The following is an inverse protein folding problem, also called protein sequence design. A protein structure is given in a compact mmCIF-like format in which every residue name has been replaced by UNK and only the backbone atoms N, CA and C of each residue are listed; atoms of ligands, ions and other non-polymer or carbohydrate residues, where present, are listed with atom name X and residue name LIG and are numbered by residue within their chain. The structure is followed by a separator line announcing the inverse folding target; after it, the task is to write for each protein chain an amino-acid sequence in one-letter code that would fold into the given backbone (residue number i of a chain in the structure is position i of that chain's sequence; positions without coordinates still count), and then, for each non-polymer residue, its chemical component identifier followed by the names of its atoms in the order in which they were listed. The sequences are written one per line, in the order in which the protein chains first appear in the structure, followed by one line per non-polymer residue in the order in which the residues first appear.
data_IF_128375232689
#
_entry.id   IF_128375232689
#
_cell.length_a   1.000
_cell.length_b   1.000
_cell.length_c   1.000
_cell.angle_alpha   90.00
_cell.angle_beta   90.00
_cell.angle_gamma   90.00
#
_symmetry.space_group_name_H-M   'P 1'
#
loop_
_entity.id
_entity.type
_entity.pdbx_description
1 polymer ?
#
# COMPACT_ATOMS: atom_id res chain seq x y z
N UNK A 1 15.56 -15.37 14.29
CA UNK A 1 15.73 -15.41 12.79
C UNK A 1 15.11 -14.68 12.27
N UNK A 2 15.09 -13.77 10.90
CA UNK A 2 14.29 -13.75 10.08
C UNK A 2 14.35 -14.00 8.96
N UNK A 3 12.97 -14.35 8.80
CA UNK A 3 12.81 -14.80 6.90
C UNK A 3 12.75 -13.70 6.21
N UNK A 4 13.15 -13.20 5.18
CA UNK A 4 13.18 -12.16 4.00
C UNK A 4 12.51 -13.04 3.24
N UNK A 5 11.16 -12.91 2.66
CA UNK A 5 10.83 -13.41 1.23
C UNK A 5 9.92 -11.74 0.12
N UNK A 6 10.94 -12.47 -0.86
CA UNK A 6 9.99 -11.36 -1.98
C UNK A 6 9.29 -12.70 -3.23
N UNK A 7 7.60 -12.56 -3.22
CA UNK A 7 7.04 -13.39 -3.88
C UNK A 7 7.03 -12.74 -5.29
N UNK A 8 6.71 -11.45 -5.23
CA UNK A 8 6.02 -10.85 -6.63
C UNK A 8 7.46 -11.42 -7.71
N UNK A 9 6.64 -11.39 -8.97
CA UNK A 9 7.00 -10.66 -9.97
C UNK A 9 6.83 -9.30 -10.45
N UNK A 10 8.18 -8.80 -10.85
CA UNK A 10 7.41 -7.48 -11.27
C UNK A 10 7.53 -6.90 -12.62
N UNK A 11 7.02 -6.35 -13.26
CA UNK A 11 6.43 -5.67 -14.18
C UNK A 11 6.95 -3.90 -14.11
N UNK A 12 8.35 -3.30 -14.29
CA UNK A 12 8.18 -1.95 -14.32
C UNK A 12 8.87 -1.27 -15.56
N UNK A 13 8.40 -0.60 -16.25
CA UNK A 13 8.08 0.42 -17.56
C UNK A 13 7.09 0.92 -17.81
N UNK A 14 7.26 1.92 -18.68
CA UNK A 14 6.25 3.10 -18.91
C UNK A 14 5.43 1.91 -20.33
N UNK A 15 4.05 2.27 -20.45
CA UNK A 15 3.33 1.43 -21.61
C UNK A 15 3.35 -0.48 -21.22
N UNK A 16 3.33 -0.78 -20.17
CA UNK A 16 4.24 -2.04 -20.58
C UNK A 16 2.56 -3.03 -19.87
N UNK A 17 1.78 -2.01 -19.75
CA UNK A 17 0.51 -3.04 -19.27
C UNK A 17 0.23 -4.19 -19.74
N UNK A 18 -0.14 -3.99 -20.89
CA UNK A 18 -0.93 -4.74 -22.04
C UNK A 18 -0.07 -5.86 -22.43
N UNK A 19 1.53 -5.91 -22.59
CA UNK A 19 2.25 -6.59 -22.92
C UNK A 19 2.90 -7.39 -21.65
N UNK A 20 3.29 -7.13 -20.40
CA UNK A 20 3.01 -8.13 -18.54
C UNK A 20 2.23 -8.81 -19.03
N UNK A 21 0.55 -8.19 -18.83
CA UNK A 21 -0.71 -9.06 -19.10
C UNK A 21 -0.88 -9.86 -19.83
N UNK A 22 -0.60 -9.42 -20.91
CA UNK A 22 -0.76 -10.73 -22.06
C UNK A 22 0.41 -12.02 -21.52
N UNK A 23 1.42 -11.72 -21.37
CA UNK A 23 2.58 -12.13 -21.01
C UNK A 23 2.58 -13.29 -19.92
N UNK A 24 1.77 -13.00 -18.46
CA UNK A 24 1.74 -13.46 -17.33
C UNK A 24 0.49 -14.22 -17.46
N UNK A 25 -0.83 -14.04 -18.76
CA UNK A 25 -1.67 -14.80 -19.54
C UNK A 25 -1.43 -16.00 -19.45
N UNK A 26 -0.61 -15.70 -20.53
CA UNK A 26 -0.16 -17.02 -21.45
C UNK A 26 0.62 -17.78 -21.15
N UNK A 27 1.72 -17.36 -20.86
CA UNK A 27 2.38 -18.73 -19.71
C UNK A 27 1.70 -19.19 -18.59
N UNK A 28 0.99 -18.33 -18.15
CA UNK A 28 0.16 -19.30 -16.84
C UNK A 28 -1.34 -20.25 -17.34
N UNK A 29 -1.73 -19.37 -18.79
CA UNK A 29 -2.28 -20.26 -18.99
C UNK A 29 -4.05 -20.27 -18.63
N UNK A 30 -4.14 -18.93 -18.21
CA UNK A 30 -5.31 -18.41 -17.67
C UNK A 30 -6.68 -17.76 -18.10
N UNK A 31 -7.28 -18.75 -18.06
CA UNK A 31 -8.98 -18.59 -19.10
C UNK A 31 -9.83 -17.52 -18.41
N UNK A 32 -10.20 -17.58 -17.10
CA UNK A 32 -10.88 -16.60 -16.73
C UNK A 32 -10.05 -15.90 -15.64
N UNK A 33 -10.33 -14.87 -16.04
CA UNK A 33 -9.68 -13.65 -14.92
C UNK A 33 -11.43 -12.62 -14.28
N UNK A 34 -11.47 -12.77 -13.08
CA UNK A 34 -11.53 -11.78 -12.47
C UNK A 34 -10.73 -10.09 -12.14
N UNK A 35 -11.26 -9.18 -13.32
CA UNK A 35 -10.97 -7.95 -12.96
C UNK A 35 -11.92 -6.78 -11.98
N UNK A 36 -10.79 -6.03 -10.88
CA UNK A 36 -11.82 -5.39 -9.46
C UNK A 36 -11.03 -3.84 -10.25
N UNK A 37 -11.89 -3.02 -10.22
CA UNK A 37 -11.55 -1.51 -11.42
C UNK A 37 -12.63 -0.75 -10.26
N UNK A 38 -11.74 0.17 -9.87
CA UNK A 38 -12.24 1.57 -9.25
C UNK A 38 -13.12 2.14 -10.58
N UNK A 39 -14.75 2.95 -9.79
CA UNK A 39 -15.42 3.83 -10.83
C UNK A 39 -14.85 4.83 -11.33
N UNK A 40 -13.64 5.36 -11.25
CA UNK A 40 -12.76 6.37 -11.69
C UNK A 40 -12.10 5.83 -12.92
N UNK A 41 -11.68 4.22 -13.03
CA UNK A 41 -11.08 3.70 -14.32
C UNK A 41 -12.30 2.87 -15.02
N UNK A 42 -13.72 2.80 -14.80
CA UNK A 42 -13.93 2.19 -15.83
C UNK A 42 -14.59 2.67 -17.30
N UNK A 43 -14.68 4.03 -17.09
CA UNK A 43 -14.73 4.85 -18.16
C UNK A 43 -13.15 5.31 -18.84
N UNK A 44 -12.83 4.95 -20.03
CA UNK A 44 -11.55 5.43 -20.68
C UNK A 44 -10.72 4.33 -21.44
N UNK A 45 -9.41 5.06 -21.11
CA UNK A 45 -8.38 4.05 -22.18
C UNK A 45 -7.69 2.83 -21.23
N UNK A 46 -7.72 3.07 -20.00
CA UNK A 46 -6.56 2.14 -19.06
C UNK A 46 -7.90 1.08 -19.17
N UNK A 47 -9.23 1.06 -18.95
CA UNK A 47 -9.85 -0.29 -19.10
C UNK A 47 -9.99 -0.79 -20.49
N UNK A 48 -9.60 -0.21 -22.00
CA UNK A 48 -9.31 -0.71 -22.95
C UNK A 48 -7.95 -1.60 -23.36
N UNK A 49 -6.83 -1.03 -22.57
CA UNK A 49 -5.79 -1.35 -22.45
C UNK A 49 -5.77 -2.45 -21.72
N UNK A 50 -6.24 -2.65 -20.71
CA UNK A 50 -6.44 -3.94 -19.62
C UNK A 50 -7.21 -5.35 -20.24
N UNK A 51 -8.31 -4.85 -21.25
CA UNK A 51 -8.94 -5.69 -21.86
C UNK A 51 -8.25 -6.32 -23.20
N UNK A 52 -7.39 -5.56 -24.02
CA UNK A 52 -6.59 -5.93 -24.85
C UNK A 52 -5.36 -6.54 -23.90
N UNK A 53 -4.76 -6.23 -23.10
CA UNK A 53 -3.62 -7.08 -22.43
C UNK A 53 -4.68 -8.87 -22.05
N UNK A 54 -5.74 -8.85 -22.06
CA UNK A 54 -6.34 -9.81 -21.49
C UNK A 54 -7.08 -10.40 -22.76
N UNK A 55 -6.67 -9.96 -23.79
CA UNK A 55 -7.15 -10.82 -25.07
C UNK A 55 -7.05 -12.05 -25.54
N UNK A 56 -6.02 -12.88 -24.77
CA UNK A 56 -6.06 -14.63 -24.65
C UNK A 56 -7.09 -15.03 -23.75
N UNK A 57 -7.79 -14.34 -22.56
CA UNK A 57 -8.66 -14.85 -21.74
C UNK A 57 -9.75 -15.17 -22.05
N UNK A 58 -10.35 -17.02 -22.18
CA UNK A 58 -11.61 -16.99 -22.72
C UNK A 58 -12.48 -16.28 -22.41
N UNK A 59 -12.68 -15.48 -20.62
CA UNK A 59 -13.77 -14.77 -20.40
C UNK A 59 -12.85 -13.95 -19.29
N UNK A 60 -13.45 -12.14 -19.21
CA UNK A 60 -13.14 -11.50 -18.22
C UNK A 60 -14.31 -11.30 -17.42
N UNK A 61 -14.37 -11.25 -16.15
CA UNK A 61 -15.91 -10.67 -15.33
C UNK A 61 -14.72 -9.05 -14.54
N UNK A 62 -16.01 -7.99 -15.04
CA UNK A 62 -15.19 -7.01 -14.46
C UNK A 62 -16.66 -6.71 -13.14
N UNK A 63 -15.68 -6.44 -12.02
CA UNK A 63 -16.47 -5.85 -10.92
C UNK A 63 -16.17 -4.44 -10.86
N UNK A 64 -16.93 -3.08 -10.81
CA UNK A 64 -16.60 -1.96 -10.21
C UNK A 64 -16.34 -2.12 -8.83
N UNK A 65 -15.57 -1.14 -8.15
CA UNK A 65 -15.74 -1.00 -6.74
C UNK A 65 -16.14 0.23 -6.44
N UNK A 66 -17.20 0.96 -5.93
CA UNK A 66 -17.67 2.06 -5.04
C UNK A 66 -17.01 2.60 -3.52
N UNK A 67 -16.77 3.34 -3.25
CA UNK A 67 -16.11 4.21 -2.24
C UNK A 67 -17.25 3.11 -0.90
N UNK A 68 -18.52 3.16 -1.32
CA UNK A 68 -19.43 2.17 -0.48
C UNK A 68 -19.88 1.04 0.28
N UNK A 69 -18.67 0.64 -0.87
CA UNK A 69 -18.75 -0.45 -1.24
C UNK A 69 -18.41 -1.57 0.22
N UNK A 70 -19.09 -2.49 0.84
CA UNK A 70 -18.33 -3.37 1.25
C UNK A 70 -17.83 -4.13 1.36
N UNK A 71 -16.53 -4.59 1.72
CA UNK A 71 -15.37 -5.48 1.49
C UNK A 71 -15.97 -7.13 1.40
N UNK A 72 -16.71 -6.91 2.53
CA UNK A 72 -17.56 -8.37 2.87
C UNK A 72 -18.60 -8.61 1.20
N UNK A 73 -19.53 -7.59 0.62
CA UNK A 73 -20.39 -7.61 -0.68
C UNK A 73 -19.59 -8.62 -1.64
N UNK A 74 -18.42 -7.68 -1.69
CA UNK A 74 -17.37 -8.25 -3.33
C UNK A 74 -16.61 -9.51 -2.30
N UNK A 75 -16.93 -10.07 -1.43
CA UNK A 75 -16.07 -11.40 -1.28
C UNK A 75 -17.31 -12.24 -1.17
N UNK A 76 -18.51 -11.79 -1.35
CA UNK A 76 -20.07 -12.76 -1.65
C UNK A 76 -19.78 -13.14 -2.81
N UNK A 77 -19.90 -11.72 -3.66
CA UNK A 77 -19.59 -11.57 -5.55
C UNK A 77 -18.80 -12.59 -5.69
N UNK A 78 -17.48 -12.65 -5.15
CA UNK A 78 -16.50 -13.57 -5.75
C UNK A 78 -16.39 -14.98 -5.64
N UNK A 79 -17.06 -15.47 -4.70
CA UNK A 79 -17.82 -16.27 -4.09
C UNK A 79 -18.82 -17.33 -5.63
N UNK A 80 -19.74 -15.92 -5.65
CA UNK A 80 -21.05 -16.05 -7.10
C UNK A 80 -20.40 -16.41 -8.39
N UNK A 81 -19.49 -15.36 -8.39
CA UNK A 81 -18.24 -15.65 -9.75
C UNK A 81 -17.65 -17.31 -9.76
N UNK A 82 -17.12 -17.74 -8.59
CA UNK A 82 -16.72 -18.66 -8.51
C UNK A 82 -17.41 -20.09 -8.96
N UNK A 83 -18.70 -19.91 -8.40
CA UNK A 83 -19.58 -20.87 -8.76
C UNK A 83 -19.99 -21.21 -9.62
N UNK A 84 -20.40 -19.98 -10.81
CA UNK A 84 -20.72 -20.35 -11.97
C UNK A 84 -19.62 -20.41 -12.84
N UNK A 85 -18.21 -20.28 -12.70
CA UNK A 85 -17.05 -20.16 -13.50
C UNK A 85 -15.91 -20.51 -12.42
N UNK A 86 -14.77 -20.88 -12.68
CA UNK A 86 -13.88 -21.17 -11.54
C UNK A 86 -12.79 -20.32 -11.89
N UNK A 87 -12.20 -19.05 -11.59
CA UNK A 87 -11.49 -17.82 -11.52
C UNK A 87 -10.34 -18.33 -11.60
N UNK A 88 -9.13 -17.98 -12.21
CA UNK A 88 -7.87 -18.61 -12.47
C UNK A 88 -6.95 -17.30 -12.00
N UNK A 89 -7.60 -16.25 -12.36
CA UNK A 89 -6.46 -15.09 -11.47
C UNK A 89 -7.93 -14.05 -11.20
N UNK A 90 -7.06 -13.04 -10.14
CA UNK A 90 -7.67 -12.06 -9.68
C UNK A 90 -6.93 -11.20 -9.55
N UNK A 91 -7.34 -9.74 -10.59
CA UNK A 91 -6.55 -8.62 -11.22
C UNK A 91 -7.34 -7.47 -10.24
N UNK A 92 -6.49 -6.66 -9.25
CA UNK A 92 -7.08 -5.89 -9.04
C UNK A 92 -5.89 -4.61 -9.24
N UNK A 93 -6.86 -3.51 -9.61
CA UNK A 93 -6.49 -2.06 -10.28
C UNK A 93 -6.22 -0.81 -9.36
N UNK A 94 -5.47 0.03 -8.95
CA UNK A 94 -5.72 1.28 -8.74
C UNK A 94 -5.46 1.51 -7.27
N UNK A 95 -6.51 2.16 -6.78
CA UNK A 95 -6.53 2.30 -5.31
C UNK A 95 -6.26 1.44 -4.23
N UNK A 96 -5.20 1.51 -3.10
CA UNK A 96 -5.54 0.58 -1.73
C UNK A 96 -6.56 -0.31 -1.68
N UNK A 97 -7.70 0.42 -1.81
CA UNK A 97 -9.04 -0.37 -1.44
C UNK A 97 -9.30 -1.16 -2.18
N UNK A 98 -8.92 -1.22 -3.43
CA UNK A 98 -9.52 -1.64 -4.77
C UNK A 98 -8.76 -2.98 -4.31
N UNK A 99 -7.30 -2.73 -4.31
CA UNK A 99 -6.38 -3.99 -3.83
C UNK A 99 -6.72 -4.70 -2.90
N UNK A 100 -7.33 -4.38 -1.42
CA UNK A 100 -7.80 -4.84 -0.64
C UNK A 100 -9.17 -5.53 -0.90
N UNK A 101 -10.26 -5.64 -1.83
CA UNK A 101 -10.98 -5.51 -1.94
C UNK A 101 -10.28 -7.35 -2.97
N UNK A 102 -9.54 -6.86 -3.82
CA UNK A 102 -9.13 -8.30 -4.53
C UNK A 102 -8.30 -9.49 -3.88
N UNK A 103 -7.65 -8.84 -2.48
CA UNK A 103 -6.83 -9.66 -1.55
C UNK A 103 -8.46 -10.61 -0.90
N UNK A 104 -9.65 -9.97 -0.46
CA UNK A 104 -10.57 -10.44 0.26
C UNK A 104 -11.30 -11.20 -1.18
N UNK A 105 -11.70 -11.03 -2.26
CA UNK A 105 -12.27 -12.21 -3.28
C UNK A 105 -11.32 -13.30 -3.39
N UNK A 106 -9.87 -13.59 -3.19
CA UNK A 106 -9.14 -14.67 -3.00
C UNK A 106 -9.40 -15.24 -1.88
N UNK A 107 -9.29 -14.35 -0.81
CA UNK A 107 -9.63 -15.25 0.40
C UNK A 107 -10.91 -16.04 0.06
N UNK A 108 -11.97 -15.60 -0.38
CA UNK A 108 -12.95 -16.35 -0.18
C UNK A 108 -13.52 -17.46 -1.08
N UNK A 109 -12.86 -16.94 -2.50
CA UNK A 109 -12.56 -18.03 -3.78
C UNK A 109 -11.93 -19.28 -2.81
N UNK A 110 -10.47 -19.36 -2.23
CA UNK A 110 -9.81 -20.13 -1.65
C UNK A 110 -10.47 -20.38 -0.85
N UNK A 111 -11.03 -20.02 0.20
CA UNK A 111 -12.04 -20.78 1.54
C UNK A 111 -13.22 -21.57 0.85
N UNK A 112 -13.69 -21.46 -0.58
CA UNK A 112 -14.75 -21.76 -0.93
C UNK A 112 -14.41 -23.11 -1.52
N UNK A 113 -13.06 -23.17 -2.07
CA UNK A 113 -12.74 -24.44 -2.70
C UNK A 113 -11.86 -25.64 -1.86
N UNK A 114 -11.52 -24.87 -0.30
CA UNK A 114 -11.15 -25.71 0.35
C UNK A 114 -12.28 -26.62 1.07
N UNK A 115 -13.27 -25.79 1.73
CA UNK A 115 -14.21 -26.42 1.38
C UNK A 115 -15.21 -27.62 1.01
N UNK A 116 -15.02 -27.52 -0.26
CA UNK A 116 -15.79 -28.33 -1.43
C UNK A 116 -14.65 -29.60 -1.58
N UNK A 117 -13.32 -29.49 -0.88
CA UNK A 117 -12.47 -30.79 -0.72
C UNK A 117 -12.25 -31.29 1.29
N UNK A 118 -13.48 -30.65 1.78
CA UNK A 118 -13.10 -31.08 2.95
C UNK A 118 -13.93 -32.37 3.09
N UNK A 119 -12.64 -33.40 3.70
CA UNK A 119 -13.04 -35.15 3.16
C UNK A 119 -12.39 -35.76 2.08
N UNK A 120 -11.99 -34.88 1.46
CA UNK A 120 -10.33 -35.67 0.36
C UNK A 120 -9.17 -35.00 1.16
N UNK A 121 -7.97 -36.86 1.24
CA UNK A 121 -6.99 -36.56 1.84
C UNK A 121 -6.03 -35.23 1.11
N UNK A 122 -6.30 -34.49 2.38
CA UNK A 122 -4.57 -33.10 2.27
C UNK A 122 -3.72 -33.52 1.63
N UNK A 123 -3.46 -33.22 0.56
CA UNK A 123 -2.20 -33.20 -0.18
C UNK A 123 -1.51 -31.64 -0.21
N UNK A 124 -0.80 -31.56 -0.01
CA UNK A 124 0.20 -30.14 -0.01
C UNK A 124 0.70 -30.02 -1.46
N UNK A 125 0.42 -30.58 -2.13
CA UNK A 125 0.74 -29.82 -3.62
C UNK A 125 -0.14 -29.22 -4.40
N UNK A 126 -1.58 -29.84 -3.97
CA UNK A 126 -2.78 -29.40 -4.43
C UNK A 126 -3.21 -27.81 -3.86
N UNK A 127 -2.93 -27.64 -2.60
CA UNK A 127 -2.82 -26.06 -1.92
C UNK A 127 -2.34 -25.28 -3.04
N UNK A 128 -1.30 -25.30 -3.54
CA UNK A 128 -1.10 -24.07 -4.66
C UNK A 128 -1.80 -24.11 -5.53
N UNK A 129 -2.42 -24.90 -6.58
CA UNK A 129 -3.43 -25.64 -7.32
C UNK A 129 -4.77 -24.73 -7.44
N UNK A 130 -5.17 -24.83 -6.13
CA UNK A 130 -6.41 -23.96 -5.46
C UNK A 130 -6.23 -22.86 -5.52
N UNK A 131 -5.12 -21.82 -5.55
CA UNK A 131 -5.59 -20.56 -5.15
C UNK A 131 -5.09 -20.14 -6.85
N UNK A 132 -6.31 -18.74 -6.80
CA UNK A 132 -6.31 -18.35 -8.06
C UNK A 132 -5.17 -17.03 -8.37
N UNK A 133 -4.40 -17.37 -9.46
CA UNK A 133 -3.50 -15.86 -9.51
C UNK A 133 -4.17 -14.41 -8.73
N UNK A 134 -3.00 -13.98 -8.68
CA UNK A 134 -3.16 -12.64 -8.09
C UNK A 134 -2.21 -11.44 -8.45
N UNK A 135 -2.92 -10.69 -9.23
CA UNK A 135 -2.33 -9.36 -9.68
C UNK A 135 -2.73 -8.21 -9.77
N UNK A 136 -1.58 -7.20 -9.48
CA UNK A 136 -1.89 -5.52 -8.81
C UNK A 136 -1.03 -5.31 -10.07
N UNK A 137 -2.38 -4.00 -10.08
CA UNK A 137 -1.65 -2.79 -10.83
C UNK A 137 -2.19 -2.09 -10.11
N UNK A 138 -0.78 -0.91 -9.68
CA UNK A 138 -0.78 -0.30 -8.68
C UNK A 138 -1.12 1.09 -9.22
N UNK A 139 -2.19 1.91 -8.21
CA UNK A 139 -1.89 3.34 -8.86
C UNK A 139 -0.89 3.81 -8.05
N UNK A 140 -1.38 5.46 -7.88
CA UNK A 140 -0.16 6.26 -7.53
C UNK A 140 -0.07 6.01 -6.12
N UNK A 141 -1.02 5.75 -5.26
CA UNK A 141 -1.04 5.37 -3.96
C UNK A 141 -0.12 3.95 -3.44
N UNK A 142 0.43 3.46 -4.79
CA UNK A 142 1.38 1.94 -4.35
C UNK A 142 0.43 0.95 -3.45
N UNK A 143 0.84 -0.05 -2.76
CA UNK A 143 0.59 -0.88 -2.49
C UNK A 143 -0.13 -0.71 -0.97
N UNK A 144 -1.17 -1.43 -0.92
CA UNK A 144 -1.53 -1.42 0.94
C UNK A 144 -0.80 -2.29 1.76
N UNK A 145 -0.43 -1.71 3.19
CA UNK A 145 0.11 -2.38 3.61
C UNK A 145 -0.14 -4.12 4.16
N UNK A 146 0.60 -4.99 3.95
CA UNK A 146 0.13 -6.64 4.22
C UNK A 146 0.40 -6.75 5.37
N UNK A 147 0.67 -6.34 6.70
CA UNK A 147 0.98 -6.41 8.03
C UNK A 147 -0.91 -6.05 8.25
N UNK A 148 -1.37 -5.07 8.04
CA UNK A 148 -2.31 -4.23 8.16
C UNK A 148 -3.87 -5.25 8.30
N UNK A 149 -3.94 -6.07 7.38
CA UNK A 149 -4.88 -6.49 6.52
C UNK A 149 -5.07 -8.03 7.18
N UNK A 150 -3.73 -8.34 7.48
CA UNK A 150 -3.79 -9.69 8.40
C UNK A 150 -4.28 -9.45 10.24
N UNK A 151 -4.26 -8.65 10.38
CA UNK A 151 -4.83 -8.01 11.76
C UNK A 151 -6.53 -8.25 11.73
N UNK A 152 -6.88 -7.79 10.66
CA UNK A 152 -8.63 -7.19 10.64
C UNK A 152 -9.29 -9.06 10.53
N UNK A 153 -9.62 -9.81 11.95
CA UNK A 153 -10.36 -10.82 12.51
C UNK A 153 -9.83 -12.30 11.55
N UNK A 154 -9.10 -12.25 10.31
CA UNK A 154 -8.68 -13.89 9.62
C UNK A 154 -7.61 -13.85 10.30
N UNK A 155 -7.29 -14.93 10.74
CA UNK A 155 -6.08 -15.81 10.82
C UNK A 155 -5.30 -16.02 9.59
N UNK A 156 -5.88 -15.96 8.63
CA UNK A 156 -4.92 -16.18 6.97
C UNK A 156 -4.07 -14.65 6.72
N UNK A 157 -2.57 -15.54 7.11
CA UNK A 157 -1.62 -14.19 6.30
C UNK A 157 -2.09 -13.98 4.58
N UNK A 158 -2.61 -13.33 4.23
CA UNK A 158 -2.91 -12.85 2.99
C UNK A 158 -1.68 -13.11 1.66
N UNK A 159 -1.73 -14.23 1.57
CA UNK A 159 -0.48 -14.23 0.59
C UNK A 159 -0.34 -12.61 -0.98
N UNK A 160 1.44 -12.30 -0.31
CA UNK A 160 1.40 -11.58 -1.29
C UNK A 160 0.72 -11.20 -2.87
N UNK A 161 0.70 -10.41 -3.78
CA UNK A 161 0.39 -10.28 -5.10
C UNK A 161 1.63 -11.45 -6.03
N UNK A 162 1.66 -12.47 -6.70
CA UNK A 162 2.34 -12.78 -7.83
C UNK A 162 2.94 -11.88 -8.46
N UNK A 163 1.74 -11.31 -9.09
CA UNK A 163 2.23 -10.26 -10.07
C UNK A 163 1.83 -8.74 -9.69
N UNK A 164 3.17 -7.63 -9.76
CA UNK A 164 3.01 -7.06 -9.87
C UNK A 164 3.09 -5.77 -11.07
N UNK A 165 2.31 -5.26 -11.85
CA UNK A 165 2.45 -4.27 -13.37
C UNK A 165 2.77 -3.10 -12.93
N UNK A 166 3.85 -2.33 -12.81
CA UNK A 166 3.69 -0.54 -12.33
C UNK A 166 4.59 -0.12 -13.88
N UNK A 167 3.08 0.31 -14.31
CA UNK A 167 3.13 1.27 -15.91
C UNK A 167 2.96 2.53 -14.98
N UNK A 168 3.99 3.14 -15.52
CA UNK A 168 3.64 5.20 -14.72
C UNK A 168 3.07 5.88 -15.54
N UNK A 169 2.45 5.15 -17.02
CA UNK A 169 1.57 5.91 -17.86
C UNK A 169 -0.20 5.74 -17.63
N UNK A 170 -0.49 4.83 -16.59
CA UNK A 170 -2.09 4.61 -15.88
C UNK A 170 -2.25 5.85 -14.55
N UNK A 171 -1.13 6.30 -14.51
CA UNK A 171 -0.90 7.42 -13.80
C UNK A 171 -0.79 9.09 -13.57
N UNK A 172 -0.78 8.74 -15.34
CA UNK A 172 -0.55 9.91 -16.03
C UNK A 172 -1.24 11.31 -15.86
N UNK A 173 -2.80 11.46 -15.19
CA UNK A 173 -4.15 11.68 -14.97
C UNK A 173 -3.79 12.36 -13.44
N UNK A 174 -2.88 11.78 -12.87
CA UNK A 174 -2.66 12.40 -11.44
C UNK A 174 -2.80 13.86 -11.37
N UNK A 175 -3.43 14.11 -10.17
CA UNK A 175 -3.43 15.25 -9.98
C UNK A 175 -2.18 15.84 -8.61
N UNK A 176 -1.95 16.83 -8.26
CA UNK A 176 -0.81 17.17 -7.33
C UNK A 176 -0.93 16.77 -6.14
N UNK A 177 -2.33 16.86 -6.23
CA UNK A 177 -2.54 16.26 -4.47
C UNK A 177 -2.70 15.25 -4.13
N UNK A 178 -3.03 14.20 -4.92
CA UNK A 178 -2.93 12.55 -5.38
C UNK A 178 -1.25 12.32 -5.17
N UNK A 179 -0.37 13.17 -5.91
CA UNK A 179 1.10 13.24 -6.11
C UNK A 179 1.37 13.41 -4.46
N UNK A 180 0.83 14.36 -4.26
CA UNK A 180 1.72 14.51 -2.81
C UNK A 180 1.01 13.96 -1.46
N UNK A 181 0.16 13.05 -1.57
CA UNK A 181 -0.18 11.74 -0.88
C UNK A 181 0.33 11.11 -0.87
N UNK A 182 0.91 10.68 -2.11
CA UNK A 182 1.50 9.28 -2.53
C UNK A 182 3.24 9.74 -1.55
N UNK A 183 4.02 10.83 -2.26
CA UNK A 183 5.06 11.08 -1.03
C UNK A 183 5.11 11.70 0.15
N UNK A 184 3.77 12.00 0.50
CA UNK A 184 3.71 12.09 2.01
C UNK A 184 3.56 10.65 2.98
N UNK A 185 3.05 9.60 1.91
CA UNK A 185 2.66 8.54 2.56
C UNK A 185 4.47 7.12 2.15
N UNK A 186 4.81 7.50 1.56
CA UNK A 186 6.11 6.54 1.02
C UNK A 186 7.06 7.40 1.80
N UNK A 187 7.08 9.02 2.37
CA UNK A 187 8.56 9.19 3.21
C UNK A 187 7.86 8.54 4.32
N UNK A 188 6.77 8.74 4.97
CA UNK A 188 6.91 8.10 6.03
C UNK A 188 7.33 6.76 6.33
N UNK A 189 6.56 5.71 5.35
CA UNK A 189 6.94 4.36 5.64
C UNK A 189 8.39 4.25 5.23
N UNK A 190 8.80 4.72 4.53
CA UNK A 190 10.52 4.48 4.53
C UNK A 190 10.79 5.08 5.47
N UNK A 191 10.81 6.58 6.38
CA UNK A 191 11.48 6.45 7.57
C UNK A 191 11.08 5.52 8.91
N UNK A 192 10.04 5.12 8.31
CA UNK A 192 9.45 4.79 9.91
C UNK A 192 9.82 2.99 10.31
N UNK A 193 10.30 2.11 8.54
CA UNK A 193 11.47 1.14 7.89
C UNK A 193 12.25 1.32 8.40
N UNK A 194 13.11 2.68 8.63
CA UNK A 194 14.41 2.93 8.74
C UNK A 194 14.71 2.61 10.31
N UNK A 195 13.74 3.78 10.91
CA UNK A 195 13.74 3.44 12.46
C UNK A 195 13.19 1.91 13.48
N UNK A 196 12.77 1.27 12.61
CA UNK A 196 12.38 -0.11 12.92
C UNK A 196 13.75 -1.25 13.20
N UNK A 197 13.67 -1.57 14.45
CA UNK A 197 14.55 -2.25 14.84
C UNK A 197 15.14 -3.57 14.41
N UNK A 198 13.86 -4.36 13.79
CA UNK A 198 14.07 -5.64 12.77
C UNK A 198 14.94 -6.03 11.93
N UNK A 199 16.52 -6.71 11.71
CA UNK A 199 17.07 -6.74 10.86
C UNK A 199 16.73 -7.12 9.52
N UNK A 200 16.35 -6.42 8.16
CA UNK A 200 15.60 -6.95 7.31
C UNK A 200 16.58 -5.64 6.16
N UNK A 201 18.34 -6.35 5.86
CA UNK A 201 18.72 -5.00 4.48
C UNK A 201 18.07 -4.95 3.36
N UNK A 202 17.28 -5.55 2.95
CA UNK A 202 16.28 -5.26 1.74
C UNK A 202 15.57 -4.67 1.89
N UNK A 203 14.36 -5.00 2.91
CA UNK A 203 13.74 -3.89 3.11
C UNK A 203 14.10 -2.24 3.56
N UNK A 204 15.78 -1.93 3.98
CA UNK A 204 16.51 -0.85 4.05
C UNK A 204 16.59 -0.77 3.25
N UNK A 205 17.64 -1.21 2.02
CA UNK A 205 17.79 -0.65 1.21
C UNK A 205 16.76 -0.08 -0.09
N UNK A 206 15.51 -0.89 0.19
CA UNK A 206 14.31 -0.44 -0.53
C UNK A 206 13.60 0.83 -0.44
N UNK A 207 13.80 1.22 1.26
CA UNK A 207 13.48 2.49 1.75
C UNK A 207 14.41 3.93 1.69
N UNK A 208 15.42 3.07 1.56
CA UNK A 208 16.45 4.14 0.85
C UNK A 208 16.44 4.87 -0.17
N UNK A 209 16.26 4.10 -1.60
CA UNK A 209 16.01 3.82 -2.49
C UNK A 209 14.54 4.65 -3.39
N UNK A 210 13.38 4.51 -2.36
CA UNK A 210 12.61 5.26 -2.25
C UNK A 210 12.43 7.05 -1.49
N UNK A 211 13.60 7.02 -0.62
CA UNK A 211 13.91 8.19 0.24
C UNK A 211 14.55 8.96 -1.22
N UNK A 212 15.42 8.32 -1.49
CA UNK A 212 16.20 9.55 -2.47
C UNK A 212 15.74 9.76 -3.73
N UNK A 213 14.79 9.12 -3.81
CA UNK A 213 14.11 8.98 -5.57
C UNK A 213 12.76 10.56 -4.51
N UNK A 214 12.35 10.52 -3.71
CA UNK A 214 11.56 11.61 -3.29
C UNK A 214 12.38 12.67 -3.01
N UNK A 215 13.40 12.58 -2.77
CA UNK A 215 14.52 13.99 -2.20
C UNK A 215 14.61 14.58 -3.31
N UNK A 216 15.13 13.70 -4.68
CA UNK A 216 15.38 14.40 -6.20
C UNK A 216 14.10 15.08 -6.35
N UNK A 217 12.95 15.09 -5.99
CA UNK A 217 11.70 15.41 -7.11
C UNK A 217 11.07 16.63 -5.84
N UNK A 218 11.48 16.62 -4.69
CA UNK A 218 11.49 17.96 -3.66
C UNK A 218 12.59 18.63 -3.56
N UNK A 219 13.67 18.67 -4.41
CA UNK A 219 14.73 19.05 -4.60
C UNK A 219 14.22 20.11 -5.47
N UNK A 220 14.21 21.81 -4.84
CA UNK A 220 13.77 22.76 -5.81
C UNK A 220 15.36 23.79 -6.40
N UNK A 221 16.32 22.98 -6.03
CA UNK A 221 17.17 23.53 -6.83
C UNK A 221 17.93 22.13 -8.10
N UNK A 222 17.23 21.44 -8.07
CA UNK A 222 17.30 20.07 -9.21
C UNK A 222 16.60 20.64 -10.48
N UNK A 223 17.67 20.04 -11.86
CA UNK A 223 16.83 20.56 -13.03
C UNK A 223 15.22 19.69 -12.79
N UNK A 224 14.36 20.60 -13.57
CA UNK A 224 12.77 20.20 -13.25
C UNK A 224 12.83 18.94 -14.18
N UNK A 225 12.06 18.36 -13.32
CA UNK A 225 12.06 16.58 -14.32
C UNK A 225 11.17 16.48 -14.93
N UNK A 226 11.01 15.90 -16.46
CA UNK A 226 9.75 15.58 -17.15
C UNK A 226 8.97 14.97 -16.62
N UNK A 227 7.34 15.28 -16.97
CA UNK A 227 6.68 14.99 -15.90
C UNK A 227 6.51 13.63 -16.27
N UNK A 228 6.58 12.46 -17.39
CA UNK A 228 7.10 11.36 -17.16
C UNK A 228 8.06 10.58 -15.94
N UNK A 229 8.72 11.16 -16.04
CA UNK A 229 10.15 10.84 -14.83
C UNK A 229 9.46 11.01 -13.89
N UNK A 230 9.27 12.18 -13.14
CA UNK A 230 8.59 12.31 -12.08
C UNK A 230 7.46 11.29 -11.68
N UNK A 231 6.36 10.76 -12.32
CA UNK A 231 5.47 9.90 -12.49
C UNK A 231 5.95 8.73 -12.27
N UNK A 232 7.24 8.04 -13.15
CA UNK A 232 8.20 7.16 -12.67
C UNK A 232 8.41 7.16 -11.53
N UNK A 233 9.17 8.23 -10.61
CA UNK A 233 10.12 8.20 -9.68
C UNK A 233 9.40 7.93 -8.34
N UNK A 234 7.49 8.53 -8.80
CA UNK A 234 6.61 8.51 -7.86
C UNK A 234 6.51 7.02 -7.54
N UNK A 235 5.84 6.55 -9.02
CA UNK A 235 5.60 5.04 -8.79
C UNK A 235 6.43 4.11 -8.16
N UNK A 236 7.90 4.61 -8.49
CA UNK A 236 9.24 3.42 -7.87
C UNK A 236 9.20 3.65 -6.34
N UNK A 237 9.59 4.78 -5.99
CA UNK A 237 9.21 4.82 -4.72
C UNK A 237 8.17 4.40 -3.76
N UNK A 238 6.69 4.81 -4.63
CA UNK A 238 5.60 3.44 -3.40
C UNK A 238 5.55 2.75 -3.26
N UNK A 239 6.24 2.07 -4.65
CA UNK A 239 6.48 0.35 -4.37
C UNK A 239 7.51 0.08 -3.75
N UNK A 240 8.64 0.78 -3.37
CA UNK A 240 9.55 0.22 -2.45
C UNK A 240 9.36 0.70 -0.94
N UNK A 241 8.50 1.70 -0.91
CA UNK A 241 7.83 1.79 0.71
C UNK A 241 6.97 1.19 1.08
N UNK A 242 6.33 0.32 0.00
CA UNK A 242 5.27 -0.23 0.26
C UNK A 242 5.75 -2.12 0.66
N UNK A 243 6.93 -2.30 -0.25
CA UNK A 243 7.36 -3.69 -0.10
C UNK A 243 8.61 -3.51 0.90
N UNK A 244 9.21 -2.69 1.36
CA UNK A 244 9.86 -1.98 2.70
C UNK A 244 9.06 -2.55 3.65
N UNK A 245 8.02 -2.58 4.08
CA UNK A 245 6.54 -2.49 4.99
C UNK A 245 7.11 -4.09 5.48
N UNK A 246 7.41 -4.71 5.00
CA UNK A 246 7.43 -6.30 5.67
C UNK A 246 8.90 -6.23 6.76
N UNK A 247 9.29 -4.98 7.10
CA UNK A 247 10.05 -5.27 8.24
C UNK A 247 9.43 -5.06 9.25
N UNK A 248 8.04 -4.52 9.35
CA UNK A 248 7.32 -4.35 10.43
C UNK A 248 6.49 -2.80 10.33
N UNK A 249 5.02 -2.88 10.89
CA UNK A 249 4.47 -2.08 10.82
C UNK A 249 4.53 -0.45 11.74
N UNK A 250 3.78 0.16 11.09
CA UNK A 250 4.68 1.35 11.95
C UNK A 250 3.44 1.97 12.67
N UNK A 251 3.86 3.15 13.74
CA UNK A 251 3.24 4.15 14.35
C UNK A 251 1.79 4.35 14.00
N UNK A 252 1.75 5.12 12.51
CA UNK A 252 1.09 5.99 11.90
C UNK A 252 -0.09 4.43 11.62
N UNK A 253 0.20 3.63 11.13
CA UNK A 253 -0.62 2.32 10.71
C UNK A 253 -1.27 1.89 11.85
N UNK A 254 -0.45 1.47 12.47
CA UNK A 254 -1.46 1.29 13.92
C UNK A 254 -2.24 2.37 14.58
N UNK A 255 -2.06 3.47 14.94
CA UNK A 255 -3.25 4.24 15.29
C UNK A 255 -4.04 4.25 13.82
N UNK A 256 -4.02 4.30 12.64
CA UNK A 256 -4.73 4.24 11.67
C UNK A 256 -6.09 2.73 11.47
N UNK A 257 -5.08 1.70 11.98
CA UNK A 257 -6.08 0.40 12.49
C UNK A 257 -6.91 0.67 13.68
N UNK A 258 -6.08 1.08 14.85
CA UNK A 258 -7.09 1.16 16.10
C UNK A 258 -8.14 2.57 15.93
N UNK A 259 -8.05 3.27 14.78
CA UNK A 259 -8.99 4.52 15.22
C UNK A 259 -10.01 4.12 14.44
N UNK A 260 -9.88 2.77 12.88
CA UNK A 260 -10.92 2.16 12.34
C UNK A 260 -11.58 1.51 13.08
N UNK A 261 -11.26 0.38 14.21
CA UNK A 261 -11.65 -0.25 15.41
C UNK A 261 -12.28 -0.08 16.50
N UNK A 262 -12.00 1.58 17.01
CA UNK A 262 -12.58 2.31 17.96
C UNK A 262 -13.50 2.85 17.53
N UNK A 263 -13.36 3.64 16.19
CA UNK A 263 -14.35 4.79 16.11
C UNK A 263 -15.64 4.30 14.50
N UNK A 264 -14.70 3.28 13.81
CA UNK A 264 -15.52 2.41 12.82
C UNK A 264 -15.54 3.25 11.37
N UNK A 265 -14.57 4.58 11.09
CA UNK A 265 -13.66 5.25 10.32
C UNK A 265 -12.54 4.92 9.91
N UNK A 266 -11.98 5.05 8.69
CA UNK A 266 -10.95 4.81 8.43
C UNK A 266 -9.95 6.29 8.33
N UNK A 267 -9.33 5.95 8.58
CA UNK A 267 -8.10 7.62 8.51
C UNK A 267 -7.07 7.22 7.46
N UNK A 268 -7.07 8.41 7.02
CA UNK A 268 -6.04 8.84 5.43
C UNK A 268 -4.49 8.28 5.94
N UNK A 269 -3.73 7.59 5.31
CA UNK A 269 -2.06 7.55 6.17
C UNK A 269 -1.68 8.40 5.62
N UNK A 270 -1.86 8.91 4.28
CA UNK A 270 -0.86 9.96 4.01
C UNK A 270 -1.02 11.18 4.42
N UNK A 271 -2.20 11.92 4.71
CA UNK A 271 -2.64 12.67 5.77
C UNK A 271 -2.12 12.67 7.36
N UNK A 272 -1.83 11.64 7.72
CA UNK A 272 -1.59 11.52 8.93
C UNK A 272 0.25 11.75 9.21
N UNK A 273 0.38 10.82 7.86
CA UNK A 273 1.99 10.90 7.97
C UNK A 273 2.55 12.67 7.80
N UNK A 274 1.76 13.02 6.69
CA UNK A 274 1.83 14.79 6.66
C UNK A 274 2.31 15.58 8.03
N UNK A 275 0.78 15.43 8.79
CA UNK A 275 0.70 15.88 10.07
C UNK A 275 1.74 15.36 11.23
N UNK A 276 2.17 14.00 11.52
CA UNK A 276 2.81 13.30 12.33
C UNK A 276 4.41 13.02 12.28
N UNK A 277 4.76 13.06 10.88
CA UNK A 277 6.42 12.72 10.67
C UNK A 277 7.36 13.50 11.46
N UNK A 278 7.79 14.58 11.63
CA UNK A 278 8.57 15.39 11.90
C UNK A 278 8.27 15.36 12.98
N UNK A 279 6.90 15.65 13.71
CA UNK A 279 7.10 14.88 15.45
C UNK A 279 8.01 13.35 15.96
N UNK A 280 7.18 12.55 14.96
CA UNK A 280 7.90 11.43 15.37
C UNK A 280 9.19 10.67 15.32
N UNK A 281 9.93 11.64 13.92
CA UNK A 281 11.35 11.64 14.29
C UNK A 281 12.01 12.70 15.37
N UNK A 282 11.52 13.73 16.26
CA UNK A 282 12.20 14.17 17.20
C UNK A 282 11.77 13.61 18.26
N UNK A 283 10.68 12.35 18.19
CA UNK A 283 10.65 11.73 19.50
C UNK A 283 11.35 10.10 19.56
N UNK A 284 11.81 10.07 18.23
CA UNK A 284 12.39 8.77 18.21
C UNK A 284 14.19 9.16 18.49
N UNK A 285 14.57 7.95 18.96
CA UNK A 285 15.85 7.48 18.82
C UNK A 285 15.78 7.07 17.55
N UNK A 286 16.51 7.45 16.58
CA UNK A 286 16.40 6.88 15.52
C UNK A 286 17.84 6.10 15.05
N UNK A 287 18.14 4.62 14.74
CA UNK A 287 19.55 3.93 14.58
C UNK A 287 19.88 4.79 13.87
N UNK A 288 19.72 5.58 12.48
CA UNK A 288 20.89 5.85 11.97
C UNK A 288 20.58 7.41 11.17
N UNK A 289 20.29 8.71 11.92
CA UNK A 289 19.33 9.64 11.41
C UNK A 289 21.05 10.28 10.37
N UNK A 290 22.13 9.91 10.61
CA UNK A 290 22.83 10.73 9.97
C UNK A 290 23.15 10.28 8.18
N UNK A 291 22.71 8.87 8.45
CA UNK A 291 22.46 8.55 6.80
C UNK A 291 21.43 8.90 5.98
N UNK A 292 19.81 9.24 7.25
CA UNK A 292 19.11 9.52 6.59
C UNK A 292 19.14 10.84 5.94
N UNK A 293 19.10 11.98 6.96
CA UNK A 293 19.78 12.93 6.47
C UNK A 293 20.81 12.97 5.32
N UNK A 294 21.58 12.17 4.79
CA UNK A 294 22.30 12.25 4.05
C UNK A 294 21.48 12.38 2.50
N UNK A 295 20.68 11.16 2.51
CA UNK A 295 20.07 10.72 1.38
C UNK A 295 19.22 11.87 1.25
N UNK A 296 18.01 11.93 2.50
CA UNK A 296 17.12 13.84 2.39
C UNK A 296 17.87 14.59 1.58
N UNK A 297 19.03 14.62 1.46
CA UNK A 297 19.79 15.97 0.92
C UNK A 297 19.87 17.36 2.23
N UNK A 298 20.03 16.97 3.67
CA UNK A 298 19.78 17.70 4.55
C UNK A 298 20.30 18.37 4.46
N UNK A 299 20.47 19.97 4.55
CA UNK A 299 21.64 21.00 4.88
C UNK A 299 22.73 20.70 6.07
N UNK A 300 23.69 21.04 5.48
CA UNK A 300 24.93 21.18 7.59
C UNK A 300 24.06 22.34 8.15
N UNK A 301 24.18 21.88 9.21
CA UNK A 301 23.23 21.95 10.04
C UNK A 301 21.86 22.49 10.46
N UNK A 302 21.47 22.00 9.52
CA UNK A 302 19.77 21.63 9.94
C UNK A 302 19.15 20.37 10.11
N UNK A 303 18.41 20.25 11.29
CA UNK A 303 17.75 19.28 12.16
C UNK A 303 17.08 18.38 11.20
N UNK A 304 17.27 17.59 11.42
CA UNK A 304 16.39 15.83 10.12
C UNK A 304 14.85 16.59 10.73
N UNK A 305 14.41 16.29 12.08
CA UNK A 305 13.03 16.61 11.86
C UNK A 305 12.50 18.01 11.50
N UNK A 306 13.19 19.25 11.56
CA UNK A 306 12.76 20.43 10.91
C UNK A 306 12.49 20.41 9.50
N UNK A 307 14.02 19.57 8.75
CA UNK A 307 13.51 19.42 7.47
C UNK A 307 13.06 18.88 7.19
N UNK A 308 12.08 17.70 7.76
CA UNK A 308 11.10 17.05 6.94
C UNK A 308 9.68 17.43 7.61
N UNK A 309 9.89 18.41 8.54
CA UNK A 309 8.77 19.57 8.55
C UNK A 309 8.47 20.56 7.68
N UNK A 310 9.55 21.32 6.74
CA UNK A 310 9.36 22.09 6.14
C UNK A 310 9.10 21.24 4.72
N UNK A 311 9.47 20.26 4.48
CA UNK A 311 9.11 19.26 3.39
C UNK A 311 8.20 18.62 3.18
N UNK A 312 6.81 18.79 4.44
CA UNK A 312 5.54 18.26 4.46
C UNK A 312 4.79 19.50 4.87
N UNK A 313 5.25 20.48 5.03
CA UNK A 313 4.54 21.93 4.83
C UNK A 313 4.27 22.61 3.52
N UNK A 314 5.59 21.88 2.52
CA UNK A 314 5.16 22.44 1.23
C UNK A 314 4.12 21.49 0.61
N UNK A 315 3.54 20.66 0.88
CA UNK A 315 2.57 19.88 0.10
C UNK A 315 1.38 19.89 0.67
N UNK A 316 0.53 20.22 -0.33
CA UNK A 316 -0.76 21.06 -0.78
C UNK A 316 -1.83 20.10 -0.16
N UNK A 317 -1.97 19.79 1.21
CA UNK A 317 -2.52 18.90 2.19
C UNK A 317 -2.50 19.28 3.55
N UNK A 318 -3.53 18.79 4.35
CA UNK A 318 -4.19 19.68 5.56
C UNK A 318 -2.94 19.39 6.46
N UNK A 319 -2.68 20.39 7.14
CA UNK A 319 -1.38 20.43 8.39
C UNK A 319 -2.23 20.31 10.24
N UNK A 320 -2.92 19.43 9.94
CA UNK A 320 -3.76 19.50 11.29
C UNK A 320 -4.73 18.71 11.59
N UNK A 321 -4.87 17.80 12.38
CA UNK A 321 -5.80 16.68 12.51
C UNK A 321 -6.91 17.32 12.58
N UNK A 322 -7.70 18.27 12.88
CA UNK A 322 -8.26 19.05 13.08
C UNK A 322 -8.78 19.72 11.73
N UNK A 323 -8.14 20.08 10.81
CA UNK A 323 -8.23 19.93 9.43
C UNK A 323 -8.54 18.69 8.51
N UNK A 324 -8.53 17.60 8.99
CA UNK A 324 -8.67 16.81 8.45
C UNK A 324 -9.97 16.11 9.28
N UNK A 325 -10.33 16.79 10.01
CA UNK A 325 -12.23 16.53 10.45
C UNK A 325 -12.30 15.34 11.73
N UNK A 326 -11.11 15.10 12.36
CA UNK A 326 -10.71 14.72 13.34
C UNK A 326 -11.14 15.18 14.74
N UNK A 327 -12.15 14.92 15.30
CA UNK A 327 -12.09 15.36 16.69
C UNK A 327 -11.26 14.39 17.76
N UNK A 328 -11.00 15.33 18.73
CA UNK A 328 -10.49 15.19 20.06
C UNK A 328 -10.43 13.57 20.88
N UNK A 329 -11.99 13.53 20.81
CA UNK A 329 -12.53 12.34 21.51
C UNK A 329 -12.54 11.14 20.67
N UNK A 330 -12.36 11.33 19.25
CA UNK A 330 -11.76 10.09 18.40
C UNK A 330 -10.86 9.64 18.54
N UNK A 331 -9.65 10.44 18.96
CA UNK A 331 -8.28 10.66 19.16
C UNK A 331 -8.14 9.74 20.44
N UNK A 332 -8.46 10.18 21.12
CA UNK A 332 -8.58 9.36 22.95
C UNK A 332 -9.22 7.76 23.10
N UNK A 333 -10.21 8.00 21.94
CA UNK A 333 -10.67 6.26 22.11
C UNK A 333 -9.90 5.43 21.19
N UNK A 334 -9.06 5.92 20.17
CA UNK A 334 -8.27 5.44 18.96
C UNK A 334 -6.56 5.08 19.86
N UNK A 335 -6.01 5.83 20.27
CA UNK A 335 -5.44 5.82 21.27
C UNK A 335 -5.59 4.90 22.11
N UNK A 336 -6.28 4.86 23.31
CA UNK A 336 -6.74 3.54 24.54
C UNK A 336 -7.42 2.20 23.54
N UNK A 337 -7.68 1.92 22.39
CA UNK A 337 -7.81 0.56 21.87
C UNK A 337 -6.19 0.15 21.24
N UNK A 338 -4.85 0.82 21.08
CA UNK A 338 -4.20 0.56 20.77
C UNK A 338 -3.68 -0.20 21.34
N UNK A 339 -3.22 -1.89 21.32
CA UNK A 339 -2.87 -2.60 21.48
C UNK A 339 -1.09 -2.79 21.81
N UNK A 340 -0.59 -3.21 22.86
CA UNK A 340 0.74 -3.53 22.92
C UNK A 340 1.44 -3.98 22.13
N UNK A 341 0.64 -5.02 20.93
CA UNK A 341 1.06 -5.80 20.02
C UNK A 341 1.63 -4.95 18.69
N UNK A 342 1.15 -3.59 18.78
CA UNK A 342 1.80 -2.66 17.74
C UNK A 342 2.95 -1.61 18.73
N UNK A 343 3.49 -2.28 19.67
CA UNK A 343 4.74 -1.71 20.02
C UNK A 343 5.67 -1.22 19.20
N UNK A 344 5.59 0.02 18.94
CA UNK A 344 6.61 0.69 18.08
C UNK A 344 7.61 1.15 19.09
N UNK A 345 9.17 0.84 18.69
CA UNK A 345 10.07 1.08 19.73
C UNK A 345 10.13 3.06 19.15
N UNK A 346 9.43 3.13 18.89
CA UNK A 346 9.22 4.97 18.80
C UNK A 346 8.60 5.49 19.69
N UNK A 347 7.11 4.94 20.23
CA UNK A 347 6.94 5.36 21.36
C UNK A 347 6.89 4.47 22.85
N UNK A 348 7.56 5.13 23.80
CA UNK A 348 7.80 4.29 24.85
C UNK A 348 6.11 4.22 25.62
N UNK A 349 5.26 5.23 25.50
CA UNK A 349 4.05 5.06 26.26
C UNK A 349 2.47 5.92 25.57
N UNK A 350 1.83 5.42 25.57
CA UNK A 350 0.49 6.09 25.07
C UNK A 350 0.76 7.65 25.86
N UNK A 351 1.32 8.20 27.10
CA UNK A 351 1.36 9.40 27.07
C UNK A 351 1.86 10.06 26.17
N UNK A 352 2.92 9.91 25.61
CA UNK A 352 3.66 10.20 24.30
C UNK A 352 3.53 10.28 23.10
N UNK A 353 2.72 9.16 22.96
CA UNK A 353 1.37 9.45 21.68
C UNK A 353 0.67 10.09 21.71
N UNK A 354 -0.30 10.08 23.09
CA UNK A 354 -1.23 11.62 23.31
C UNK A 354 -0.69 13.01 23.11
N UNK A 355 0.95 13.31 23.63
CA UNK A 355 1.23 14.53 23.35
C UNK A 355 1.94 14.92 21.97
N UNK A 356 2.58 14.03 21.24
CA UNK A 356 2.64 13.89 19.66
C UNK A 356 0.96 14.48 19.26
N UNK A 357 0.19 13.62 19.83
CA UNK A 357 -1.21 13.96 18.58
C UNK A 357 -2.28 15.43 18.86
N UNK A 358 -1.20 15.77 19.73
CA UNK A 358 -2.45 17.66 20.87
C UNK A 358 -1.24 18.43 19.82
N UNK A 359 -0.07 17.89 19.55
CA UNK A 359 0.89 18.83 18.93
C UNK A 359 0.50 19.09 17.49
N UNK A 360 -0.15 18.38 16.90
CA UNK A 360 -0.50 18.21 15.86
C UNK A 360 -2.05 18.07 15.52
N UNK A 361 -2.57 18.85 16.31
CA UNK A 361 -3.81 18.65 16.65
C UNK A 361 -4.60 20.21 16.23
#
# INVERSE_FOLDING_TARGET
MTLITLHSRIHFARDVLEEALRAEVDENRLAHALLLCPVAFCEGEFLSRVESGLSSCAEVTLRVITPAQSKYDTGAYAREVERARTVDVIIAFGTMECIAHGRKCRHEIVTARYRQLAGRRRDPARKTALQPAFFVIPGIEGLPDPCLESTTQSSFKTAPPGVIICDPSVIDAASEVEIARAVAQTMGRCLNVLGAQAFNPLADGLAIDGLARLARMMDDGAPVMAPHDRLRDVMAATLNGALALQKGTGLVEALRFSFGKAVGRELDGALLYRVMLARMLDAAEAPDTAMIARVLGVPPGAGLPEFVAGQMAALPLPGTLQEMDIRWDEVEQAVGFMEPKFGTPQMRSQAQLRQVLQDVY
#
